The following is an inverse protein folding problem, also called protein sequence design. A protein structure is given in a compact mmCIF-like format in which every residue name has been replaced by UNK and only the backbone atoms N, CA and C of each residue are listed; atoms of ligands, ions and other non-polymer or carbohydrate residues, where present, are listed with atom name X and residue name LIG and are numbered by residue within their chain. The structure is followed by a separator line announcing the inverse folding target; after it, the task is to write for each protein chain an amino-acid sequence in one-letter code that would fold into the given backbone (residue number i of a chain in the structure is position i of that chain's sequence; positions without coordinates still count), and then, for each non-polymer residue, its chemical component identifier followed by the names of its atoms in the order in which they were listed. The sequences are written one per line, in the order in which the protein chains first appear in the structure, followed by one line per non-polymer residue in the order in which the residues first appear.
data_IF_972444988719
#
_entry.id   IF_972444988719
#
_cell.length_a   1.000
_cell.length_b   1.000
_cell.length_c   1.000
_cell.angle_alpha   90.00
_cell.angle_beta   90.00
_cell.angle_gamma   90.00
#
_symmetry.space_group_name_H-M   'P 1'
#
loop_
_entity.id
_entity.type
_entity.pdbx_description
1 polymer ?
#
# COMPACT_ATOMS: atom_id res chain seq x y z
N UNK A 1 18.84 -17.38 -8.28
CA UNK A 1 18.43 -16.01 -9.61
C UNK A 1 18.15 -14.98 -9.19
N UNK A 2 19.22 -13.88 -9.66
CA UNK A 2 19.95 -12.56 -8.75
C UNK A 2 18.34 -12.06 -10.33
N UNK A 3 17.79 -11.13 -9.30
CA UNK A 3 16.18 -10.55 -10.36
C UNK A 3 17.07 -8.60 -10.20
N UNK A 4 17.75 -8.01 -10.90
CA UNK A 4 17.94 -6.80 -10.90
C UNK A 4 16.46 -5.63 -10.41
N UNK A 5 15.64 -5.98 -10.87
CA UNK A 5 14.04 -5.24 -10.40
C UNK A 5 14.20 -4.81 -8.82
N UNK A 6 14.17 -6.84 -8.41
CA UNK A 6 14.34 -7.02 -6.66
C UNK A 6 15.61 -6.79 -6.00
N UNK A 7 16.24 -6.67 -6.30
CA UNK A 7 17.42 -5.62 -5.71
C UNK A 7 17.62 -4.83 -5.42
N UNK A 8 17.29 -3.53 -6.72
CA UNK A 8 16.87 -2.21 -6.83
C UNK A 8 15.69 -1.98 -5.71
N UNK A 9 14.96 -2.68 -5.77
CA UNK A 9 13.46 -2.55 -4.66
C UNK A 9 14.22 -2.60 -3.15
N UNK A 10 14.71 -3.72 -2.75
CA UNK A 10 15.43 -4.32 -1.91
C UNK A 10 16.09 -3.05 -1.00
N UNK A 11 17.15 -2.70 -1.98
CA UNK A 11 18.01 -1.63 -1.61
C UNK A 11 17.54 -0.39 -1.83
N UNK A 12 16.47 -0.15 -2.33
CA UNK A 12 15.53 1.19 -1.91
C UNK A 12 15.34 0.82 -0.63
N UNK A 13 14.03 -0.53 -0.43
CA UNK A 13 13.40 -0.01 1.10
C UNK A 13 14.18 -0.12 1.66
N UNK A 14 15.95 -0.71 2.08
CA UNK A 14 16.72 -0.35 3.06
C UNK A 14 16.94 0.78 3.22
N UNK A 15 16.98 1.98 2.85
CA UNK A 15 17.50 3.18 2.83
C UNK A 15 16.81 3.59 3.88
N UNK A 16 15.40 3.00 4.51
CA UNK A 16 15.08 3.38 5.66
C UNK A 16 15.62 3.50 6.79
N UNK A 17 16.51 2.53 6.65
CA UNK A 17 17.67 2.09 7.78
C UNK A 17 18.74 3.57 8.09
N UNK A 18 18.71 4.02 6.56
CA UNK A 18 20.09 4.92 6.70
C UNK A 18 19.22 6.38 7.10
N UNK A 19 18.40 6.73 6.64
CA UNK A 19 17.49 7.67 6.68
C UNK A 19 16.82 7.88 8.03
N UNK A 20 16.49 7.21 8.91
CA UNK A 20 16.21 7.16 10.15
C UNK A 20 14.80 7.72 10.15
N UNK A 21 14.58 7.98 11.68
CA UNK A 21 13.20 8.55 12.52
C UNK A 21 12.14 7.69 12.31
N UNK A 22 11.08 8.61 13.36
CA UNK A 22 9.80 7.51 13.73
C UNK A 22 9.31 7.12 12.75
N UNK A 23 9.16 7.89 11.54
CA UNK A 23 8.01 7.28 10.42
C UNK A 23 8.14 5.84 10.11
N UNK A 24 9.83 5.38 10.25
CA UNK A 24 9.86 3.82 9.42
C UNK A 24 9.68 2.86 10.26
N UNK A 25 8.99 1.47 9.55
CA UNK A 25 9.33 0.49 10.45
C UNK A 25 10.44 -0.34 10.37
N UNK A 26 10.42 -1.42 11.84
CA UNK A 26 11.83 -1.89 11.60
C UNK A 26 12.48 -2.62 10.27
N UNK A 27 11.09 -3.26 9.13
CA UNK A 27 11.07 -4.18 8.03
C UNK A 27 11.31 -3.96 6.66
N UNK A 28 12.25 -3.46 6.30
CA UNK A 28 12.95 -2.80 4.87
C UNK A 28 12.54 -4.47 4.35
N UNK A 29 12.84 -5.63 4.58
CA UNK A 29 12.44 -6.71 3.56
C UNK A 29 10.86 -7.29 3.76
N UNK A 30 9.91 -6.47 4.16
CA UNK A 30 8.54 -7.11 4.04
C UNK A 30 7.97 -7.76 3.11
N UNK A 31 8.52 -6.91 2.10
CA UNK A 31 7.88 -7.55 0.56
C UNK A 31 8.39 -8.46 0.03
N UNK A 32 9.01 -9.67 1.09
CA UNK A 32 9.71 -10.88 0.51
C UNK A 32 8.45 -12.15 1.74
N UNK A 33 7.50 -11.32 2.28
CA UNK A 33 6.83 -12.63 3.35
C UNK A 33 5.15 -11.86 3.45
N UNK A 34 5.09 -10.36 3.30
CA UNK A 34 3.51 -10.66 3.33
C UNK A 34 2.97 -10.96 1.85
N UNK A 35 1.57 -11.31 2.51
CA UNK A 35 1.05 -12.01 1.68
C UNK A 35 -0.49 -10.96 1.34
N UNK A 36 -1.09 -10.85 0.02
CA UNK A 36 -1.99 -10.22 -0.69
C UNK A 36 -3.35 -11.16 -1.05
N UNK A 37 -4.51 -11.56 -1.03
CA UNK A 37 -5.62 -11.86 -1.80
C UNK A 37 -5.86 -10.50 -3.24
N UNK A 38 -5.83 -10.89 -4.12
CA UNK A 38 -5.96 -9.80 -5.25
C UNK A 38 -6.88 -9.95 -6.27
N UNK A 39 -7.88 -9.39 -6.86
CA UNK A 39 -8.58 -9.67 -7.45
C UNK A 39 -8.78 -8.17 -8.36
N UNK A 40 -9.30 -9.24 -9.77
CA UNK A 40 -8.60 -8.56 -11.00
C UNK A 40 -10.04 -8.17 -11.34
N UNK A 41 -11.10 -6.88 -12.20
CA UNK A 41 -12.00 -6.67 -12.65
C UNK A 41 -12.60 -6.09 -13.46
N UNK A 42 -12.62 -6.28 -15.12
CA UNK A 42 -12.97 -5.76 -15.57
C UNK A 42 -14.18 -4.57 -15.60
N UNK A 43 -13.87 -3.03 -16.28
CA UNK A 43 -14.80 -2.49 -16.11
C UNK A 43 -14.82 -1.35 -17.36
N UNK A 44 -15.93 -0.98 -17.82
CA UNK A 44 -16.10 -0.19 -18.50
C UNK A 44 -15.26 1.40 -18.41
N UNK A 45 -15.18 2.44 -19.90
CA UNK A 45 -14.20 3.17 -19.71
C UNK A 45 -15.55 4.16 -18.92
N UNK A 46 -16.92 3.91 -19.32
CA UNK A 46 -17.98 4.67 -19.24
C UNK A 46 -18.42 4.57 -17.33
N UNK A 47 -18.00 3.63 -16.49
CA UNK A 47 -17.62 3.05 -15.37
C UNK A 47 -16.30 3.46 -14.32
N UNK A 48 -15.76 3.71 -14.92
CA UNK A 48 -14.03 3.64 -14.33
C UNK A 48 -14.37 4.38 -13.15
N UNK A 49 -14.23 5.17 -13.02
CA UNK A 49 -14.39 6.37 -12.21
C UNK A 49 -15.16 6.65 -10.97
N UNK A 50 -16.40 5.98 -11.48
CA UNK A 50 -17.20 5.68 -10.27
C UNK A 50 -16.74 4.30 -9.89
N UNK A 51 -16.42 3.48 -10.31
CA UNK A 51 -15.69 2.45 -9.78
C UNK A 51 -14.60 2.07 -8.77
N UNK A 52 -13.66 3.45 -9.53
CA UNK A 52 -12.26 3.28 -8.82
C UNK A 52 -12.86 4.35 -7.35
N UNK A 53 -13.74 5.33 -7.73
CA UNK A 53 -14.13 6.17 -5.87
C UNK A 53 -14.90 5.14 -4.70
N UNK A 54 -15.73 4.46 -5.55
CA UNK A 54 -16.62 3.45 -5.08
C UNK A 54 -15.92 2.57 -4.04
N UNK A 55 -14.50 1.72 -4.86
CA UNK A 55 -13.21 1.24 -4.17
C UNK A 55 -12.35 1.92 -3.14
N UNK A 56 -12.08 2.83 -3.91
CA UNK A 56 -11.15 3.66 -2.79
C UNK A 56 -12.69 3.94 -1.55
N UNK A 57 -13.66 4.24 -1.40
CA UNK A 57 -14.49 4.43 -0.16
C UNK A 57 -14.53 3.02 0.74
N UNK A 58 -14.52 2.40 0.20
CA UNK A 58 -15.07 1.02 0.86
C UNK A 58 -13.69 0.31 1.40
N UNK A 59 -12.36 0.73 1.13
CA UNK A 59 -10.92 0.31 1.57
C UNK A 59 -11.18 -0.34 3.28
N UNK A 60 -11.73 1.16 3.99
CA UNK A 60 -11.76 0.68 5.10
C UNK A 60 -12.58 -0.86 5.68
N UNK A 61 -13.95 -0.90 4.77
CA UNK A 61 -14.89 -1.73 5.24
C UNK A 61 -14.14 -3.03 4.71
N UNK A 62 -13.24 -3.00 4.04
CA UNK A 62 -12.60 -4.21 3.08
C UNK A 62 -11.22 -5.05 4.42
N UNK A 63 -10.26 -4.15 4.99
CA UNK A 63 -9.49 -3.82 5.91
C UNK A 63 -9.62 -4.83 7.07
N UNK A 64 -11.36 -4.21 7.44
CA UNK A 64 -11.88 -4.54 8.73
C UNK A 64 -12.00 -6.43 8.25
N UNK A 65 -12.99 -6.69 7.63
CA UNK A 65 -13.16 -7.71 6.94
C UNK A 65 -12.24 -8.69 6.96
N UNK A 66 -11.09 -8.19 6.19
CA UNK A 66 -10.01 -9.38 5.51
C UNK A 66 -8.86 -9.34 6.80
N UNK A 67 -9.13 -8.68 7.84
CA UNK A 67 -7.94 -8.35 8.45
C UNK A 67 -7.19 -9.48 9.29
N UNK A 68 -6.40 -9.67 9.01
CA UNK A 68 -5.12 -11.20 8.80
C UNK A 68 -3.76 -11.22 8.82
N UNK A 69 -3.40 -9.79 9.61
CA UNK A 69 -1.72 -9.89 9.53
C UNK A 69 -1.63 -8.72 11.07
N UNK A 70 -2.13 -9.59 12.08
CA UNK A 70 -1.92 -9.10 13.43
C UNK A 70 0.05 -9.37 14.02
N UNK A 71 0.42 -8.77 14.33
CA UNK A 71 1.98 -8.45 14.59
C UNK A 71 2.43 -8.34 16.03
N UNK A 72 2.01 -9.50 16.63
CA UNK A 72 1.82 -9.30 18.06
C UNK A 72 3.73 -9.05 18.61
N UNK A 73 4.52 -9.52 17.66
CA UNK A 73 6.01 -8.80 18.43
C UNK A 73 6.38 -7.60 18.13
N UNK A 74 5.24 -6.96 17.77
CA UNK A 74 5.50 -4.77 17.63
C UNK A 74 4.34 -4.61 18.00
N UNK A 75 4.54 -3.23 18.45
CA UNK A 75 3.40 -2.72 19.35
C UNK A 75 2.66 -1.61 18.28
N UNK A 76 1.98 -2.23 17.09
CA UNK A 76 1.64 -1.32 16.24
C UNK A 76 0.41 -1.49 16.64
N UNK A 77 -0.84 -2.27 17.51
CA UNK A 77 -2.07 -2.22 18.06
C UNK A 77 -2.87 -1.96 17.03
N UNK A 78 -2.68 -2.76 15.95
CA UNK A 78 -3.53 -2.85 15.06
C UNK A 78 -3.18 -4.39 14.21
N UNK A 79 -4.59 -4.85 13.87
CA UNK A 79 -4.99 -6.45 12.96
C UNK A 79 -4.31 -5.86 11.20
N UNK A 80 -4.11 -5.40 11.25
CA UNK A 80 -3.67 -4.69 9.95
C UNK A 80 -1.81 -4.27 9.42
N UNK A 81 -1.18 -5.03 10.37
CA UNK A 81 0.68 -5.03 10.31
C UNK A 81 0.68 -4.61 9.16
N UNK A 82 -0.02 -5.40 7.74
CA UNK A 82 0.79 -5.81 6.46
C UNK A 82 0.26 -4.04 5.81
N UNK A 83 -0.55 -3.42 6.11
CA UNK A 83 -0.99 -2.06 5.56
C UNK A 83 -0.31 -1.17 6.32
N UNK A 84 -0.18 -1.04 7.19
CA UNK A 84 1.48 -0.26 8.45
C UNK A 84 2.85 -0.74 7.36
N UNK A 85 3.50 -1.91 7.32
CA UNK A 85 4.37 -2.13 6.07
C UNK A 85 4.09 -1.57 4.81
N UNK A 86 2.95 -0.97 4.55
CA UNK A 86 3.05 -0.54 3.14
C UNK A 86 3.51 1.10 3.56
N UNK A 87 2.66 1.77 4.40
CA UNK A 87 2.80 2.87 4.59
C UNK A 87 4.27 3.47 5.50
N UNK A 88 4.31 2.67 6.45
CA UNK A 88 5.63 3.26 7.42
C UNK A 88 6.92 2.42 6.66
N UNK A 89 6.85 2.35 4.95
CA UNK A 89 7.95 2.25 4.37
C UNK A 89 8.77 3.52 3.80
N UNK A 90 9.75 3.03 3.26
CA UNK A 90 10.37 3.80 1.62
C UNK A 90 9.44 3.74 0.42
N UNK A 91 8.23 3.03 0.61
CA UNK A 91 7.00 3.28 -0.55
C UNK A 91 5.99 4.12 0.25
N UNK A 92 6.01 4.26 1.24
CA UNK A 92 5.06 5.27 1.70
C UNK A 92 5.64 6.77 2.03
N UNK A 93 7.01 6.80 1.56
CA UNK A 93 7.57 8.47 1.71
C UNK A 93 7.20 9.36 1.05
N UNK A 94 6.33 8.79 0.01
CA UNK A 94 5.69 9.71 -1.10
C UNK A 94 4.23 8.81 -0.67
N UNK A 95 3.80 10.23 -0.58
CA UNK A 95 2.34 9.80 0.00
C UNK A 95 1.23 8.81 -1.08
N UNK A 96 1.55 9.63 -2.47
CA UNK A 96 1.08 8.70 -3.44
C UNK A 96 0.80 7.79 -4.04
N UNK A 97 1.99 7.20 -3.33
CA UNK A 97 2.37 5.50 -3.75
C UNK A 97 1.52 4.37 -3.08
N UNK A 98 0.95 4.88 -1.85
CA UNK A 98 0.20 3.78 -1.00
C UNK A 98 -1.14 4.38 -0.30
N UNK A 99 -1.61 3.69 0.44
CA UNK A 99 -3.12 4.01 1.17
C UNK A 99 -4.37 4.42 -0.06
N UNK A 100 -5.36 5.38 0.48
CA UNK A 100 -6.27 5.68 -0.01
C UNK A 100 -6.18 7.31 -0.68
N UNK A 101 -6.80 7.05 -2.12
CA UNK A 101 -6.96 8.02 -2.56
C UNK A 101 -7.71 9.45 -1.83
N UNK A 102 -7.11 10.48 -1.51
CA UNK A 102 -7.60 11.57 -0.64
C UNK A 102 -8.77 12.62 -1.52
N UNK A 103 -9.48 12.20 -2.20
CA UNK A 103 -11.04 12.57 -2.94
C UNK A 103 -11.09 11.68 -4.02
N UNK A 104 -12.62 11.83 -4.41
CA UNK A 104 -12.70 11.39 -4.99
C UNK A 104 -12.94 12.09 -6.62
N UNK A 105 -12.25 11.13 -7.46
CA UNK A 105 -11.81 11.76 -9.08
C UNK A 105 -13.26 12.05 -9.79
N UNK A 106 -13.30 13.31 -10.46
CA UNK A 106 -14.41 14.10 -11.20
C UNK A 106 -14.54 13.74 -12.50
N UNK A 107 -13.12 12.98 -13.27
CA UNK A 107 -12.95 12.54 -14.43
C UNK A 107 -11.67 11.60 -14.97
N UNK A 108 -11.52 11.00 -16.38
CA UNK A 108 -10.61 10.50 -16.94
C UNK A 108 -8.94 11.44 -16.62
N UNK A 109 -9.28 12.81 -16.71
CA UNK A 109 -8.41 13.45 -16.49
C UNK A 109 -7.73 13.98 -15.37
N UNK A 110 -8.67 14.16 -14.32
CA UNK A 110 -8.60 14.30 -13.01
C UNK A 110 -7.78 12.65 -12.42
N UNK A 111 -8.51 12.14 -12.80
CA UNK A 111 -7.47 10.43 -12.31
C UNK A 111 -6.28 10.16 -12.97
N UNK A 112 -5.70 10.32 -14.46
CA UNK A 112 -4.55 10.44 -14.86
C UNK A 112 -3.77 11.58 -14.07
N UNK A 113 -4.11 12.37 -13.89
CA UNK A 113 -2.81 13.69 -13.58
C UNK A 113 -2.41 13.83 -11.88
N UNK A 114 -2.76 13.17 -11.67
CA UNK A 114 -2.15 12.83 -9.82
C UNK A 114 -0.94 12.43 -9.71
#
# INVERSE_FOLDING_TARGET
MKYPRYQMLMQYLSLSEEIGGDFFHRYPDYGGYICGSQVQLDVSRANFIQVINTFNQIEAAKAYLFANSELTAEDFNTRISRDRFWEESMHGLLVENVGVNPYDFTDEEDFFNI
#
